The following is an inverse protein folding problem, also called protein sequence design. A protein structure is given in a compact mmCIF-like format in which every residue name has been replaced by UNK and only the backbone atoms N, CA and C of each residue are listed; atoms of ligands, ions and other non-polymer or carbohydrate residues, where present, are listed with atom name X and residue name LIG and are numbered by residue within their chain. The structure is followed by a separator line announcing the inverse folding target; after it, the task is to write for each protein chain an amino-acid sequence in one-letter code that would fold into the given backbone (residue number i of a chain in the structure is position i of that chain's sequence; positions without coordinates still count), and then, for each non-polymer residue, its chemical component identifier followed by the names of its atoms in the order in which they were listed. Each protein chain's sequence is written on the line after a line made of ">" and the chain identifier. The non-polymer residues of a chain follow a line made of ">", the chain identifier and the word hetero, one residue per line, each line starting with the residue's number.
data_IF_345526099514
#
_entry.id   IF_345526099514
#
_cell.length_a   1.000
_cell.length_b   1.000
_cell.length_c   1.000
_cell.angle_alpha   90.00
_cell.angle_beta   90.00
_cell.angle_gamma   90.00
#
_symmetry.space_group_name_H-M   'P 1'
#
loop_
_entity.id
_entity.type
_entity.pdbx_description
1 polymer ?
#
# COMPACT_ATOMS: atom_id res chain seq x y z
N UNK A 1 -21.48 -20.70 19.49
CA UNK A 1 -20.79 -21.02 18.08
C UNK A 1 -19.28 -21.47 18.88
N UNK A 2 -18.60 -22.83 18.70
CA UNK A 2 -17.41 -22.98 19.09
C UNK A 2 -16.22 -22.40 18.30
N UNK A 3 -15.59 -21.13 18.38
CA UNK A 3 -14.58 -20.47 17.91
C UNK A 3 -12.87 -20.97 18.26
N UNK A 4 -12.77 -21.74 18.81
CA UNK A 4 -11.79 -21.45 19.01
C UNK A 4 -10.74 -22.06 18.29
N UNK A 5 -10.69 -22.47 17.42
CA UNK A 5 -9.94 -23.03 16.03
C UNK A 5 -9.49 -21.93 15.13
N UNK A 6 -10.72 -21.10 15.01
CA UNK A 6 -10.20 -19.59 14.52
C UNK A 6 -9.26 -18.90 15.43
N UNK A 7 -9.90 -18.99 16.36
CA UNK A 7 -8.67 -17.46 17.47
C UNK A 7 -7.09 -18.13 17.04
N UNK A 8 -6.88 -19.74 17.31
CA UNK A 8 -5.95 -19.99 17.44
C UNK A 8 -5.07 -19.71 15.92
N UNK A 9 -5.91 -19.82 14.72
CA UNK A 9 -4.94 -19.49 13.87
C UNK A 9 -4.98 -18.17 13.06
N UNK A 10 -6.04 -17.61 13.83
CA UNK A 10 -5.81 -15.66 14.01
C UNK A 10 -4.17 -15.56 15.13
N UNK A 11 -4.19 -16.36 16.12
CA UNK A 11 -2.96 -16.00 16.95
C UNK A 11 -2.02 -16.22 16.20
N UNK A 12 -1.45 -17.63 15.43
CA UNK A 12 -0.53 -17.78 15.24
C UNK A 12 0.01 -16.98 13.64
N UNK A 13 -0.82 -16.74 13.18
CA UNK A 13 -0.45 -15.73 11.82
C UNK A 13 -0.21 -14.59 12.51
N UNK A 14 -1.15 -13.77 13.48
CA UNK A 14 -0.42 -12.33 13.48
C UNK A 14 1.15 -12.66 14.52
N UNK A 15 1.49 -13.52 15.14
CA UNK A 15 2.65 -14.17 16.13
C UNK A 15 3.47 -14.55 14.79
N UNK A 16 3.32 -14.47 13.86
CA UNK A 16 4.71 -15.15 12.73
C UNK A 16 4.67 -13.97 11.59
N UNK A 17 3.80 -13.42 11.49
CA UNK A 17 3.50 -12.51 10.29
C UNK A 17 3.17 -10.87 10.68
N UNK A 18 3.08 -10.84 11.91
CA UNK A 18 2.61 -9.46 11.55
C UNK A 18 3.99 -8.52 11.51
N UNK A 19 4.03 -7.27 10.61
CA UNK A 19 4.99 -6.62 10.47
C UNK A 19 5.88 -6.13 12.01
N UNK A 20 5.03 -6.00 12.99
CA UNK A 20 6.04 -5.85 14.49
C UNK A 20 5.97 -7.17 15.01
N UNK A 21 6.72 -7.92 15.39
CA UNK A 21 6.75 -9.25 16.03
C UNK A 21 6.60 -9.05 17.61
N UNK A 22 7.43 -7.89 18.27
CA UNK A 22 7.28 -7.94 19.62
C UNK A 22 5.58 -7.68 20.27
N UNK A 23 4.66 -6.76 18.99
CA UNK A 23 3.79 -6.32 19.59
C UNK A 23 2.50 -7.80 19.04
N UNK A 24 2.80 -8.25 17.70
CA UNK A 24 2.53 -9.14 17.25
C UNK A 24 1.98 -10.82 18.22
N UNK A 25 2.94 -10.70 19.14
CA UNK A 25 3.05 -11.48 19.83
C UNK A 25 2.57 -11.41 21.28
N UNK A 26 2.33 -10.22 21.84
CA UNK A 26 1.57 -9.53 22.69
C UNK A 26 0.03 -9.67 22.18
N UNK A 27 -0.54 -9.24 21.38
CA UNK A 27 -1.57 -9.39 20.36
C UNK A 27 -2.15 -10.81 20.62
N UNK A 28 -1.33 -11.61 20.39
CA UNK A 28 -1.44 -13.04 20.59
C UNK A 28 -1.67 -13.84 21.81
N UNK A 29 -1.07 -13.31 22.42
CA UNK A 29 -1.46 -13.22 24.44
C UNK A 29 -2.84 -12.65 24.52
N UNK A 30 -2.99 -11.63 24.07
CA UNK A 30 -4.23 -11.20 24.26
C UNK A 30 -5.40 -11.78 23.73
N UNK A 31 -6.12 -12.33 22.77
CA UNK A 31 -6.47 -13.06 21.74
C UNK A 31 -6.53 -14.40 22.68
N UNK A 32 -5.33 -14.99 23.35
CA UNK A 32 -5.53 -16.38 24.22
C UNK A 32 -6.36 -15.55 25.25
N UNK A 33 -6.15 -14.88 26.03
CA UNK A 33 -6.79 -14.29 27.40
C UNK A 33 -7.82 -14.54 27.30
N UNK A 34 -8.50 -13.82 25.94
CA UNK A 34 -9.66 -13.24 26.12
C UNK A 34 -10.40 -14.77 25.59
N UNK A 35 -10.34 -15.61 24.70
CA UNK A 35 -10.45 -16.99 24.28
C UNK A 35 -10.75 -17.64 26.21
N UNK A 36 -10.26 -17.83 26.45
CA UNK A 36 -10.22 -18.49 28.41
C UNK A 36 -11.36 -18.01 29.06
N UNK A 37 -11.48 -16.45 28.84
CA UNK A 37 -12.53 -15.90 29.56
C UNK A 37 -13.94 -15.71 29.17
N UNK A 38 -14.05 -16.95 27.71
CA UNK A 38 -14.68 -17.01 27.12
C UNK A 38 -15.83 -15.72 26.50
N UNK A 39 -14.94 -14.71 26.08
CA UNK A 39 -15.08 -13.52 25.25
C UNK A 39 -15.98 -14.13 24.33
N UNK A 40 -15.82 -14.83 23.49
CA UNK A 40 -16.56 -15.06 22.02
C UNK A 40 -17.64 -16.33 21.81
N UNK A 41 -17.89 -16.83 22.76
CA UNK A 41 -18.76 -17.78 23.52
C UNK A 41 -20.06 -17.81 22.37
N UNK A 42 -20.30 -16.46 22.78
CA UNK A 42 -21.79 -15.77 23.05
C UNK A 42 -22.09 -15.10 21.19
N UNK A 43 -21.37 -15.10 20.51
CA UNK A 43 -21.24 -14.17 19.15
C UNK A 43 -22.35 -15.43 18.70
N UNK A 44 -23.06 -14.70 17.56
CA UNK A 44 -24.02 -14.76 16.89
C UNK A 44 -23.90 -15.39 15.37
N UNK A 45 -23.06 -14.64 14.89
CA UNK A 45 -22.37 -14.63 13.48
C UNK A 45 -20.85 -14.45 13.45
N UNK A 46 -20.82 -14.53 12.46
CA UNK A 46 -19.23 -14.86 11.68
C UNK A 46 -18.62 -12.99 11.59
N UNK A 47 -19.89 -11.96 11.48
CA UNK A 47 -20.05 -10.75 11.15
C UNK A 47 -19.34 -10.03 12.50
N UNK A 48 -20.52 -10.43 13.72
CA UNK A 48 -20.04 -10.32 14.99
C UNK A 48 -19.02 -10.37 15.45
N UNK A 49 -18.32 -12.13 15.15
CA UNK A 49 -17.17 -12.47 15.43
C UNK A 49 -15.78 -11.87 15.02
N UNK A 50 -15.91 -11.38 13.98
CA UNK A 50 -14.55 -10.53 13.03
C UNK A 50 -14.93 -9.24 13.95
N UNK A 51 -15.57 -8.42 14.21
CA UNK A 51 -15.82 -7.24 14.98
C UNK A 51 -15.29 -7.47 16.19
N UNK A 52 -15.05 -8.42 16.91
CA UNK A 52 -14.99 -8.82 18.21
C UNK A 52 -13.37 -8.71 18.44
N UNK A 53 -13.08 -9.15 17.66
CA UNK A 53 -11.61 -10.19 17.07
C UNK A 53 -10.63 -9.03 16.47
N UNK A 54 -11.54 -7.98 16.02
CA UNK A 54 -10.89 -6.95 15.48
C UNK A 54 -10.65 -6.10 16.40
N UNK A 55 -11.55 -5.44 17.17
CA UNK A 55 -11.18 -4.94 18.76
C UNK A 55 -10.04 -5.09 19.05
N UNK A 56 -9.84 -6.34 19.74
CA UNK A 56 -8.73 -7.23 20.61
C UNK A 56 -7.36 -7.17 19.98
N UNK A 57 -7.61 -7.43 18.14
CA UNK A 57 -6.30 -7.30 17.45
C UNK A 57 -5.44 -5.67 17.75
N UNK A 58 -6.69 -5.17 17.16
CA UNK A 58 -6.04 -3.11 17.30
C UNK A 58 -6.39 -2.54 19.05
N UNK A 59 -6.69 -3.25 19.92
CA UNK A 59 -6.75 -2.90 21.62
C UNK A 59 -4.87 -2.32 21.96
N UNK A 60 -3.87 -2.85 21.61
CA UNK A 60 -2.85 -2.63 21.87
C UNK A 60 -1.93 -1.71 20.64
N UNK A 61 -2.38 -1.70 19.61
CA UNK A 61 -1.66 -1.23 18.33
C UNK A 61 -1.90 0.38 17.81
N UNK A 62 -3.35 0.22 17.94
CA UNK A 62 -4.50 1.17 16.99
C UNK A 62 -4.29 0.71 15.85
N UNK A 63 -3.98 -0.09 15.15
CA UNK A 63 -3.13 -0.36 13.70
C UNK A 63 -4.65 -0.92 13.05
N UNK A 64 -5.28 0.03 12.16
CA UNK A 64 -6.18 0.01 11.36
C UNK A 64 -6.10 -0.91 10.28
N UNK A 65 -5.36 -1.40 10.10
CA UNK A 65 -4.58 -2.39 8.85
C UNK A 65 -5.23 -3.66 9.21
N UNK A 66 -4.74 -4.23 10.80
CA UNK A 66 -4.59 -5.00 11.23
C UNK A 66 -5.98 -5.42 11.92
N UNK A 67 -6.60 -6.51 10.68
CA UNK A 67 -8.15 -6.61 10.94
C UNK A 67 -8.79 -8.02 10.78
N UNK A 68 -9.70 -8.49 11.35
CA UNK A 68 -10.75 -9.79 10.73
C UNK A 68 -11.83 -9.61 10.05
N UNK A 69 -11.67 -9.80 8.63
CA UNK A 69 -13.11 -10.02 8.01
C UNK A 69 -13.40 -11.19 7.44
N UNK A 70 -14.65 -11.14 7.59
CA UNK A 70 -15.82 -12.16 7.34
C UNK A 70 -15.91 -12.02 5.49
N UNK A 71 -15.63 -13.44 5.12
CA UNK A 71 -16.18 -13.17 3.56
C UNK A 71 -16.83 -14.65 3.49
N UNK A 72 -18.16 -14.50 3.20
CA UNK A 72 -18.63 -15.57 2.53
C UNK A 72 -18.44 -16.25 1.37
N UNK A 73 -17.69 -15.78 0.52
CA UNK A 73 -17.33 -16.40 -0.69
C UNK A 73 -15.53 -16.95 -0.08
N UNK A 74 -15.54 -17.81 -0.93
CA UNK A 74 -13.80 -18.37 -0.73
C UNK A 74 -13.31 -17.65 -1.77
N UNK A 75 -11.78 -16.90 -0.97
CA UNK A 75 -10.87 -16.23 -1.69
C UNK A 75 -10.24 -17.11 -2.44
N UNK A 76 -10.23 -17.96 -3.89
CA UNK A 76 -8.86 -18.66 -4.76
C UNK A 76 -7.85 -18.20 -3.86
N UNK A 77 -7.56 -19.37 -3.78
CA UNK A 77 -5.71 -19.46 -3.71
C UNK A 77 -4.87 -19.04 -4.80
N UNK A 78 -4.61 -17.71 -5.06
CA UNK A 78 -4.40 -17.39 -6.30
C UNK A 78 -2.83 -17.15 -6.04
N UNK A 79 -2.00 -18.48 -6.53
CA UNK A 79 -0.65 -18.40 -6.86
C UNK A 79 -0.54 -17.28 -8.19
N UNK A 80 -0.45 -15.72 -7.52
CA UNK A 80 -0.15 -14.39 -8.66
C UNK A 80 1.07 -14.85 -9.31
N UNK A 81 0.93 -15.20 -10.41
CA UNK A 81 1.89 -15.52 -11.55
C UNK A 81 2.25 -14.50 -12.20
N UNK A 82 3.20 -13.73 -11.96
CA UNK A 82 4.45 -12.41 -12.49
C UNK A 82 4.78 -13.00 -13.88
N UNK A 83 3.87 -12.58 -14.85
CA UNK A 83 4.63 -12.57 -16.43
C UNK A 83 5.08 -11.05 -16.57
N UNK A 84 6.12 -10.63 -16.54
CA UNK A 84 6.70 -9.77 -17.06
C UNK A 84 6.65 -8.99 -18.46
N UNK A 85 6.27 -9.75 -19.45
CA UNK A 85 5.95 -9.27 -20.21
C UNK A 85 4.53 -9.02 -20.64
N UNK A 86 3.33 -9.65 -20.00
CA UNK A 86 2.14 -9.47 -20.09
C UNK A 86 2.12 -7.47 -19.36
N UNK A 87 2.63 -8.13 -18.17
CA UNK A 87 2.45 -6.34 -17.19
C UNK A 87 3.60 -5.59 -18.01
N UNK A 88 4.85 -5.87 -18.54
CA UNK A 88 4.79 -4.34 -19.44
C UNK A 88 4.10 -4.31 -20.42
N UNK A 89 3.38 -4.64 -21.19
CA UNK A 89 2.13 -4.22 -22.29
C UNK A 89 0.86 -3.85 -21.57
N UNK A 90 0.52 -4.10 -20.93
CA UNK A 90 -0.32 -3.62 -19.55
C UNK A 90 0.38 -2.10 -19.49
N UNK A 91 1.42 -1.66 -18.77
CA UNK A 91 1.81 -0.41 -18.56
C UNK A 91 1.89 0.56 -19.66
N UNK A 92 2.41 -0.02 -20.72
CA UNK A 92 2.16 0.31 -22.07
C UNK A 92 1.23 1.01 -22.61
N UNK A 93 -0.46 0.41 -22.27
CA UNK A 93 -1.43 0.88 -22.79
C UNK A 93 -1.73 1.71 -21.89
N UNK A 94 -1.26 2.40 -20.66
CA UNK A 94 -1.64 3.65 -19.65
C UNK A 94 -0.37 4.52 -20.09
N UNK A 95 0.67 3.82 -20.97
CA UNK A 95 1.61 5.37 -20.93
C UNK A 95 2.41 5.20 -19.88
N UNK A 96 2.53 4.17 -18.83
CA UNK A 96 3.40 3.53 -17.83
C UNK A 96 2.96 4.42 -16.58
N UNK A 97 1.61 5.10 -16.62
CA UNK A 97 0.90 5.71 -15.61
C UNK A 97 1.03 6.71 -15.75
N UNK A 98 1.51 7.48 -16.95
CA UNK A 98 1.68 9.47 -17.26
C UNK A 98 0.58 9.49 -18.37
N UNK A 99 -0.80 10.14 -17.74
CA UNK A 99 -1.60 10.33 -18.42
C UNK A 99 -1.55 11.05 -18.97
N UNK A 100 -0.55 12.88 -18.37
CA UNK A 100 -0.08 13.80 -18.65
C UNK A 100 0.65 14.28 -18.48
N UNK A 101 1.91 14.92 -19.32
CA UNK A 101 2.80 16.21 -18.73
C UNK A 101 2.58 17.03 -19.90
N UNK A 102 2.61 18.23 -18.91
CA UNK A 102 2.12 20.14 -19.56
C UNK A 102 3.02 21.08 -18.95
N UNK A 103 3.12 21.67 -19.40
CA UNK A 103 3.92 23.62 -19.23
C UNK A 103 2.81 24.03 -19.02
N UNK A 104 2.20 24.85 -17.98
CA UNK A 104 0.88 25.57 -17.52
C UNK A 104 1.54 27.33 -17.74
N UNK A 105 0.69 28.06 -17.86
CA UNK A 105 1.37 29.75 -17.91
C UNK A 105 1.45 29.46 -16.58
N UNK A 106 2.77 30.41 -16.74
CA UNK A 106 3.94 31.06 -15.34
C UNK A 106 4.79 30.01 -15.13
N UNK A 107 4.84 29.40 -16.13
CA UNK A 107 6.19 28.36 -16.44
C UNK A 107 5.93 27.03 -15.31
N UNK A 108 4.82 26.57 -15.31
CA UNK A 108 4.16 25.52 -14.26
C UNK A 108 4.05 24.53 -15.23
N UNK A 109 5.20 23.42 -14.34
CA UNK A 109 4.49 21.75 -15.34
C UNK A 109 3.57 21.16 -14.42
N UNK A 110 3.11 20.20 -15.14
CA UNK A 110 2.20 19.30 -14.53
C UNK A 110 2.51 18.24 -14.92
N UNK A 111 2.70 16.91 -13.96
CA UNK A 111 2.63 15.73 -14.14
C UNK A 111 1.44 14.73 -13.58
N UNK A 112 0.81 15.01 -14.42
CA UNK A 112 -0.64 13.96 -14.06
C UNK A 112 -0.32 12.38 -13.85
N UNK A 113 0.28 11.75 -12.99
CA UNK A 113 0.17 10.47 -12.29
C UNK A 113 -0.86 9.30 -12.24
N UNK A 114 -1.05 8.58 -13.32
CA UNK A 114 -2.32 7.42 -12.31
C UNK A 114 -1.87 6.13 -11.92
N UNK A 115 -0.87 5.50 -12.01
CA UNK A 115 0.01 4.18 -11.51
C UNK A 115 1.06 4.33 -11.24
N UNK A 116 1.78 3.97 -10.39
CA UNK A 116 3.06 3.79 -10.08
C UNK A 116 3.63 2.27 -10.30
N UNK A 117 4.18 2.15 -12.06
CA UNK A 117 4.38 1.12 -12.44
C UNK A 117 5.95 0.39 -11.96
N UNK A 118 6.44 -0.81 -11.99
CA UNK A 118 7.85 -1.25 -11.71
C UNK A 118 8.92 0.06 -12.22
N UNK A 119 9.88 -0.02 -11.55
CA UNK A 119 10.83 1.32 -11.90
C UNK A 119 11.51 0.94 -13.09
N UNK A 120 11.95 -0.28 -13.60
CA UNK A 120 12.83 -1.56 -14.14
C UNK A 120 12.21 -1.28 -15.78
N UNK A 121 10.59 -1.09 -15.50
CA UNK A 121 9.61 -0.95 -16.94
C UNK A 121 9.13 0.32 -17.28
N UNK A 122 8.95 1.29 -16.23
CA UNK A 122 8.32 2.76 -16.42
C UNK A 122 9.58 3.84 -16.37
N UNK A 123 10.50 3.67 -15.77
CA UNK A 123 11.75 4.26 -15.71
C UNK A 123 12.11 5.00 -17.07
N UNK A 124 12.51 4.62 -18.00
CA UNK A 124 12.92 5.21 -19.22
C UNK A 124 11.86 6.63 -19.50
N UNK A 125 10.38 6.06 -19.77
CA UNK A 125 8.84 6.99 -19.47
C UNK A 125 9.27 7.82 -18.78
N UNK A 126 9.18 7.63 -17.35
CA UNK A 126 9.22 8.81 -16.46
C UNK A 126 10.27 9.50 -16.42
N UNK A 127 11.64 9.25 -17.21
CA UNK A 127 12.64 10.03 -17.21
C UNK A 127 12.19 11.31 -18.85
N UNK A 128 11.28 10.39 -19.16
CA UNK A 128 11.43 11.13 -20.47
C UNK A 128 9.87 12.37 -20.33
N UNK A 129 9.30 11.97 -19.31
CA UNK A 129 8.46 13.04 -19.23
C UNK A 129 8.67 13.93 -18.22
N UNK A 130 9.62 14.03 -16.97
CA UNK A 130 10.53 14.79 -16.28
C UNK A 130 11.75 15.39 -17.25
N UNK A 131 12.04 14.89 -18.39
CA UNK A 131 12.57 16.26 -19.41
C UNK A 131 12.28 17.34 -19.72
N UNK A 132 10.69 16.96 -20.12
CA UNK A 132 9.67 18.20 -20.59
C UNK A 132 9.68 18.93 -19.97
N UNK A 133 9.39 18.94 -18.80
CA UNK A 133 9.23 19.61 -17.66
C UNK A 133 10.34 20.09 -16.35
N UNK A 134 11.13 19.83 -17.30
CA UNK A 134 12.95 19.71 -15.90
C UNK A 134 13.24 21.34 -15.71
N UNK A 135 12.84 22.36 -16.74
CA UNK A 135 12.91 23.73 -16.89
C UNK A 135 11.92 24.87 -16.08
N UNK A 136 11.05 24.04 -15.34
CA UNK A 136 9.76 25.00 -14.79
C UNK A 136 10.11 25.23 -13.57
N UNK A 137 9.43 26.15 -12.90
CA UNK A 137 9.79 26.89 -11.94
C UNK A 137 9.29 26.35 -10.97
N UNK A 138 8.11 25.95 -11.22
CA UNK A 138 7.24 25.01 -10.01
C UNK A 138 6.87 23.72 -10.94
N UNK A 139 6.47 22.41 -10.35
CA UNK A 139 6.61 21.53 -10.33
C UNK A 139 5.60 20.53 -10.13
N UNK A 140 3.99 20.60 -10.79
CA UNK A 140 2.74 20.07 -9.88
C UNK A 140 2.98 18.75 -10.03
N UNK A 141 2.81 17.40 -9.25
CA UNK A 141 2.16 15.85 -9.61
C UNK A 141 1.39 15.70 -8.66
N UNK A 142 0.25 15.32 -9.60
CA UNK A 142 -1.24 14.63 -9.45
C UNK A 142 -1.27 14.09 -9.65
N UNK A 143 -1.22 13.08 -8.28
CA UNK A 143 -1.92 11.77 -7.96
C UNK A 143 -3.34 11.68 -7.33
N UNK A 144 -4.29 12.60 -7.75
CA UNK A 144 -5.13 12.54 -7.09
C UNK A 144 -5.79 11.57 -7.37
N UNK A 145 -5.95 10.85 -8.69
CA UNK A 145 -6.72 9.62 -8.99
C UNK A 145 -5.59 8.56 -9.34
N UNK A 146 -3.94 8.76 -8.87
CA UNK A 146 -3.10 7.46 -8.80
C UNK A 146 -3.77 6.47 -7.47
N UNK A 147 -3.60 5.03 -7.91
CA UNK A 147 -4.57 3.77 -7.17
C UNK A 147 -3.28 3.44 -6.24
N UNK A 148 -2.16 3.96 -6.79
CA UNK A 148 -0.74 3.43 -5.79
C UNK A 148 -0.01 2.66 -7.35
N UNK A 149 0.65 1.71 -6.66
CA UNK A 149 1.60 0.69 -7.93
C UNK A 149 2.78 -0.27 -7.00
N UNK A 150 3.85 -0.27 -7.81
CA UNK A 150 4.92 -1.41 -7.26
C UNK A 150 5.50 -0.38 -6.11
N UNK A 151 5.56 -1.32 -4.53
CA UNK A 151 6.42 -0.85 -3.84
C UNK A 151 7.67 -0.60 -4.00
N UNK A 152 8.89 -1.09 -4.83
CA UNK A 152 10.21 -0.95 -5.36
C UNK A 152 10.10 -0.19 -5.81
N UNK A 153 9.07 0.56 -6.82
CA UNK A 153 9.43 2.07 -7.18
C UNK A 153 9.71 2.92 -5.87
N UNK A 154 8.89 3.08 -5.25
CA UNK A 154 9.09 4.14 -4.09
C UNK A 154 10.50 4.24 -3.42
N UNK A 155 10.92 3.39 -3.18
CA UNK A 155 12.46 2.94 -1.66
C UNK A 155 14.19 4.05 -2.45
N UNK A 156 14.23 3.45 -3.46
CA UNK A 156 15.48 3.13 -4.86
C UNK A 156 15.60 3.49 -5.59
N UNK A 157 14.72 4.22 -6.35
CA UNK A 157 14.88 4.99 -7.91
C UNK A 157 14.70 6.36 -7.89
N UNK A 158 14.56 6.95 -6.91
CA UNK A 158 14.30 8.90 -6.54
C UNK A 158 16.00 9.37 -5.74
N UNK A 159 16.12 8.59 -5.13
CA UNK A 159 17.43 8.66 -4.11
C UNK A 159 18.76 8.63 -5.04
N UNK A 160 18.52 7.94 -6.03
CA UNK A 160 19.56 8.09 -6.89
C UNK A 160 19.78 8.69 -8.01
N UNK A 161 18.83 9.53 -8.55
CA UNK A 161 18.62 10.49 -9.47
C UNK A 161 18.49 11.86 -9.56
N UNK A 162 18.07 12.61 -8.25
CA UNK A 162 17.66 13.35 -8.04
C UNK A 162 18.50 14.57 -7.08
N UNK A 163 19.75 13.83 -6.39
CA UNK A 163 20.67 14.69 -5.46
C UNK A 163 21.48 15.67 -6.07
N UNK A 164 21.38 15.86 -7.45
CA UNK A 164 22.38 17.25 -8.30
C UNK A 164 21.52 18.43 -8.69
N UNK A 165 20.26 18.31 -8.28
CA UNK A 165 19.42 19.41 -8.59
C UNK A 165 19.96 20.65 -7.82
N UNK A 166 20.70 21.50 -7.58
CA UNK A 166 20.73 22.64 -6.50
C UNK A 166 19.18 23.22 -6.41
N UNK A 167 19.03 23.52 -5.15
CA UNK A 167 18.20 24.51 -5.10
C UNK A 167 18.23 25.67 -5.22
N UNK A 168 18.24 26.11 -6.18
CA UNK A 168 18.25 27.53 -6.47
C UNK A 168 16.86 28.56 -5.25
N UNK A 169 17.51 28.79 -4.59
CA UNK A 169 16.82 29.87 -3.29
C UNK A 169 15.97 30.36 -4.23
N UNK A 170 14.97 30.68 -3.55
CA UNK A 170 13.77 31.52 -3.32
C UNK A 170 14.10 32.58 -3.19
N UNK A 171 14.34 33.92 -3.43
CA UNK A 171 14.56 35.18 -3.06
C UNK A 171 13.00 35.84 -3.23
N UNK A 172 12.44 36.03 -2.70
CA UNK A 172 10.95 36.83 -2.68
C UNK A 172 11.65 38.47 -3.28
N UNK A 173 11.29 38.90 -4.61
CA UNK A 173 11.23 40.70 -4.90
C UNK A 173 9.75 41.03 -4.63
#
# INVERSE_FOLDING_TARGET
>A
MDWGEQIEAVRTLVGERYVFPAQGAKIADVLAQRLAEGAYADLADEASFAAVVTADLQSLNGDKHLRLRYRAAEIPDREEFFDEAEYRAEAELDGFGIAAVRRLAGNIGLLDLRAMHMAAIAGPAIVAAMNLVASTDVLIIDLRRNGGGDPATEVRSWRTTCVSWSARRWSAR
#
